data_IF_439266931453
#
_entry.id   IF_439266931453
#
_cell.length_a   1.000
_cell.length_b   1.000
_cell.length_c   1.000
_cell.angle_alpha   90.00
_cell.angle_beta   90.00
_cell.angle_gamma   90.00
#
_symmetry.space_group_name_H-M   'P 1'
#
loop_
_entity.id
_entity.type
_entity.pdbx_description
1 polymer ?
#
# COMPACT_ATOMS: atom_id res chain seq x y z
N UNK A 1 36.31 -3.44 7.76
CA UNK A 1 34.30 -3.31 8.28
C UNK A 1 34.26 -3.68 6.33
N UNK A 2 34.79 -2.68 5.71
CA UNK A 2 34.33 -1.98 4.31
C UNK A 2 33.58 -3.34 3.36
N UNK A 3 33.58 -4.74 3.62
CA UNK A 3 33.57 -5.60 2.75
C UNK A 3 32.56 -6.73 3.13
N UNK A 4 32.16 -6.67 4.19
CA UNK A 4 30.96 -7.29 4.76
C UNK A 4 29.77 -6.60 3.99
N UNK A 5 29.47 -7.87 3.05
CA UNK A 5 27.67 -7.28 2.40
C UNK A 5 26.78 -7.79 3.18
N UNK A 6 25.77 -6.62 3.73
CA UNK A 6 24.88 -6.66 5.08
C UNK A 6 25.39 -6.39 6.24
N UNK A 7 26.13 -5.42 6.19
CA UNK A 7 26.62 -4.56 7.56
C UNK A 7 25.22 -4.17 7.94
N UNK A 8 24.63 -4.53 9.15
CA UNK A 8 23.73 -3.85 10.18
C UNK A 8 24.00 -3.32 11.39
N UNK A 9 23.42 -1.67 11.75
CA UNK A 9 23.60 -0.97 12.63
C UNK A 9 23.79 -2.09 14.25
N UNK A 10 22.24 -2.27 14.25
CA UNK A 10 21.78 -2.76 15.85
C UNK A 10 23.09 -4.39 15.93
N UNK A 11 23.19 -5.29 14.76
CA UNK A 11 23.59 -6.38 14.52
C UNK A 11 24.80 -6.67 14.89
N UNK A 12 25.58 -5.62 13.95
CA UNK A 12 27.21 -5.69 13.91
C UNK A 12 28.12 -4.21 14.40
N UNK A 13 27.54 -3.34 14.00
CA UNK A 13 28.34 -2.12 14.56
C UNK A 13 28.40 -1.56 15.66
N UNK A 14 27.05 -1.13 16.23
CA UNK A 14 26.91 -1.27 17.65
C UNK A 14 27.40 -1.84 18.65
N UNK A 15 27.13 -3.27 18.54
CA UNK A 15 28.30 -4.93 19.35
C UNK A 15 29.60 -4.10 18.79
N UNK A 16 29.89 -3.97 18.09
CA UNK A 16 31.62 -3.85 17.57
C UNK A 16 32.12 -2.60 18.16
N UNK A 17 31.57 -1.54 17.95
CA UNK A 17 32.01 -0.67 19.03
C UNK A 17 31.98 -0.58 20.37
N UNK A 18 30.98 -1.09 21.24
CA UNK A 18 30.75 -2.05 22.25
C UNK A 18 32.00 -2.52 23.09
N UNK A 19 32.26 -3.52 22.10
CA UNK A 19 33.35 -5.15 22.23
C UNK A 19 34.70 -3.81 22.06
N UNK A 20 34.73 -2.69 21.26
CA UNK A 20 36.33 -2.45 20.80
C UNK A 20 35.92 -0.66 22.22
N UNK A 21 35.35 -1.01 23.35
CA UNK A 21 35.47 0.00 24.52
C UNK A 21 35.53 1.70 23.87
N UNK A 22 34.22 1.83 22.57
CA UNK A 22 33.93 2.87 22.30
C UNK A 22 33.22 3.43 23.17
N UNK A 23 33.00 4.71 23.27
CA UNK A 23 31.93 5.64 24.04
C UNK A 23 30.58 5.76 23.81
N UNK A 24 29.53 4.87 23.60
CA UNK A 24 28.35 4.99 23.15
C UNK A 24 27.57 5.47 24.05
N UNK A 25 26.52 6.22 23.47
CA UNK A 25 25.56 7.15 24.17
C UNK A 25 24.39 6.72 23.65
N UNK A 26 23.35 6.37 24.45
CA UNK A 26 21.46 6.45 23.81
C UNK A 26 21.04 8.05 24.32
N UNK A 27 20.44 8.18 23.10
CA UNK A 27 19.42 9.76 23.11
C UNK A 27 18.15 8.93 23.26
N UNK A 28 17.02 9.32 24.50
CA UNK A 28 15.87 9.06 24.19
C UNK A 28 15.16 9.97 23.13
N UNK A 29 14.55 9.79 21.86
CA UNK A 29 13.77 10.17 21.28
C UNK A 29 12.10 10.46 21.84
N UNK A 30 11.47 11.31 22.17
CA UNK A 30 10.06 11.40 23.00
C UNK A 30 9.01 12.19 21.57
N UNK A 31 9.80 12.11 20.32
CA UNK A 31 8.64 12.91 19.10
C UNK A 31 7.87 10.83 18.35
N UNK A 32 7.50 10.93 17.26
CA UNK A 32 6.77 10.16 16.65
C UNK A 32 7.80 9.43 15.88
N UNK A 33 8.22 8.07 16.10
CA UNK A 33 8.42 7.36 15.39
C UNK A 33 8.02 5.90 15.12
N UNK A 34 8.02 5.71 13.91
CA UNK A 34 7.72 4.10 13.65
C UNK A 34 7.79 2.83 12.32
N UNK A 35 8.23 1.86 12.87
CA UNK A 35 9.13 0.81 12.06
C UNK A 35 7.96 0.56 11.08
N UNK A 36 8.40 0.90 9.77
CA UNK A 36 7.61 0.15 8.69
C UNK A 36 8.25 -0.60 8.25
N UNK A 37 8.65 -1.61 8.86
CA UNK A 37 9.30 -2.88 8.01
C UNK A 37 8.37 -4.17 7.69
N UNK A 38 7.11 -3.92 7.51
CA UNK A 38 6.33 -5.13 7.53
C UNK A 38 4.96 -4.30 6.81
N UNK A 39 4.67 -5.07 5.89
CA UNK A 39 2.92 -4.59 5.08
C UNK A 39 1.94 -4.02 6.14
N UNK A 40 2.16 -4.54 7.39
CA UNK A 40 0.74 -4.29 8.00
C UNK A 40 1.52 -3.20 8.55
N UNK A 41 2.58 -2.74 9.47
CA UNK A 41 2.92 -1.89 10.21
C UNK A 41 2.88 -0.45 8.94
N UNK A 42 3.24 -0.50 7.95
CA UNK A 42 3.54 0.26 6.69
C UNK A 42 1.96 0.64 5.96
N UNK A 43 0.82 -0.11 6.23
CA UNK A 43 -0.20 0.25 6.47
C UNK A 43 -1.11 1.07 7.44
N UNK A 44 -0.84 0.07 8.64
CA UNK A 44 -1.29 1.35 9.79
C UNK A 44 -0.22 2.83 9.96
N UNK A 45 0.54 2.98 9.42
CA UNK A 45 1.37 4.55 9.56
C UNK A 45 0.62 5.26 8.52
N UNK A 46 -0.12 4.54 7.23
CA UNK A 46 -0.75 5.45 6.66
C UNK A 46 -2.04 5.80 6.53
N UNK A 47 -2.79 4.49 7.59
CA UNK A 47 -3.83 4.71 8.35
C UNK A 47 -4.03 6.28 9.83
N UNK A 48 -2.66 6.01 10.43
CA UNK A 48 -2.41 6.97 11.52
C UNK A 48 -2.68 8.76 10.72
N UNK A 49 -2.08 8.39 9.84
CA UNK A 49 -1.94 10.24 8.70
C UNK A 49 -3.53 10.72 8.54
N UNK A 50 -4.37 9.67 8.46
CA UNK A 50 -5.93 10.33 8.38
C UNK A 50 -6.87 10.64 9.36
N UNK A 51 -6.33 10.13 10.73
CA UNK A 51 -6.72 10.44 11.60
C UNK A 51 -7.27 12.36 11.91
N UNK A 52 -8.00 12.96 13.20
CA UNK A 52 -8.26 13.96 13.23
C UNK A 52 -7.34 14.81 13.61
N UNK A 53 -6.32 14.24 14.56
CA UNK A 53 -5.28 14.53 14.90
C UNK A 53 -3.90 13.76 14.84
N UNK A 54 -3.77 13.57 13.84
CA UNK A 54 -2.57 12.74 13.52
C UNK A 54 -1.25 13.00 14.41
N UNK A 55 -0.48 11.99 14.81
CA UNK A 55 0.43 12.78 15.59
C UNK A 55 2.02 13.11 14.69
N UNK A 56 2.04 12.20 13.52
CA UNK A 56 2.30 12.74 12.52
C UNK A 56 2.07 13.90 11.66
N UNK A 57 2.54 15.34 11.49
CA UNK A 57 2.09 16.10 10.76
C UNK A 57 3.03 16.37 9.49
N UNK A 58 2.08 15.86 8.31
CA UNK A 58 2.72 16.30 7.23
C UNK A 58 2.48 17.64 6.64
N UNK A 59 1.92 18.49 7.30
CA UNK A 59 1.73 20.31 7.17
C UNK A 59 2.70 20.92 7.92
N UNK A 60 4.20 20.47 8.52
CA UNK A 60 5.42 21.00 9.22
C UNK A 60 5.70 22.09 8.51
N UNK A 61 5.26 23.29 8.52
CA UNK A 61 5.54 24.61 8.13
C UNK A 61 7.30 24.94 8.15
N UNK A 62 7.42 24.76 9.30
CA UNK A 62 9.14 24.72 9.91
C UNK A 62 10.24 23.86 9.54
N UNK A 63 9.63 22.37 9.06
CA UNK A 63 10.66 21.33 8.76
C UNK A 63 9.74 20.77 7.49
N UNK A 64 9.73 21.62 6.43
CA UNK A 64 9.17 20.52 4.95
C UNK A 64 9.92 19.44 4.80
N UNK A 65 9.03 18.14 4.41
CA UNK A 65 9.35 17.12 3.66
C UNK A 65 9.20 17.15 2.30
N UNK A 66 10.66 17.39 1.96
CA UNK A 66 11.21 17.37 0.50
C UNK A 66 11.02 16.22 -0.03
N UNK A 67 9.89 16.01 -1.34
CA UNK A 67 10.29 14.46 -2.24
C UNK A 67 10.49 15.29 -3.80
N UNK A 68 10.63 13.77 -4.86
CA UNK A 68 10.05 14.30 -6.16
C UNK A 68 8.75 14.53 -6.43
N UNK A 69 7.92 15.30 -6.14
CA UNK A 69 6.40 15.17 -7.00
C UNK A 69 6.00 15.55 -8.32
N UNK A 70 5.69 14.56 -8.76
CA UNK A 70 4.71 15.09 -10.36
C UNK A 70 4.61 16.16 -10.40
N UNK A 71 4.45 17.11 -11.29
CA UNK A 71 3.96 18.42 -11.44
C UNK A 71 2.24 17.60 -12.46
N UNK A 72 1.45 17.68 -11.20
CA UNK A 72 -0.05 17.10 -11.91
C UNK A 72 -0.94 18.54 -11.62
N UNK A 73 -2.01 18.19 -12.42
CA UNK A 73 -2.81 19.11 -12.10
C UNK A 73 -3.91 19.09 -10.72
N UNK A 74 -4.30 19.87 -10.21
CA UNK A 74 -5.22 19.41 -8.97
C UNK A 74 -6.27 18.21 -8.87
N UNK A 75 -6.64 17.53 -7.88
CA UNK A 75 -7.84 16.62 -7.71
C UNK A 75 -8.81 16.91 -8.84
N UNK A 76 -9.56 15.60 -9.40
CA UNK A 76 -10.93 16.28 -9.96
C UNK A 76 -11.51 15.06 -9.10
N UNK A 77 -13.01 16.07 -8.33
CA UNK A 77 -13.57 14.52 -7.88
C UNK A 77 -15.13 15.39 -8.64
N UNK A 78 -16.13 14.26 -9.36
CA UNK A 78 -16.89 13.88 -10.20
C UNK A 78 -18.04 14.48 -8.89
N UNK A 79 -19.20 14.72 -9.74
CA UNK A 79 -20.55 15.24 -8.93
C UNK A 79 -20.94 14.28 -8.58
N UNK A 80 -21.34 13.60 -8.12
CA UNK A 80 -21.32 12.07 -7.23
C UNK A 80 -20.47 11.03 -6.70
N UNK A 81 -19.52 12.01 -6.82
CA UNK A 81 -18.26 11.05 -5.94
C UNK A 81 -18.34 11.88 -4.49
N UNK A 82 -18.18 10.50 -3.47
CA UNK A 82 -17.94 11.00 -1.82
C UNK A 82 -16.94 10.31 -1.76
N UNK A 83 -15.91 11.23 -0.95
CA UNK A 83 -14.99 11.39 -0.12
C UNK A 83 -14.80 11.53 0.93
N UNK A 84 -14.19 10.48 1.86
CA UNK A 84 -14.21 10.50 3.51
C UNK A 84 -13.42 10.01 4.46
N UNK A 85 -12.46 11.12 4.85
CA UNK A 85 -11.40 10.86 6.01
C UNK A 85 -10.32 10.28 5.24
N UNK A 86 -9.68 10.86 3.69
CA UNK A 86 -8.63 10.40 3.13
C UNK A 86 -7.72 11.98 2.76
N UNK A 87 -6.31 11.27 2.35
CA UNK A 87 -5.27 12.13 1.79
C UNK A 87 -5.69 11.56 0.03
N UNK A 88 -4.97 12.69 -0.58
CA UNK A 88 -5.23 12.84 -2.02
C UNK A 88 -4.30 13.31 -2.07
N UNK A 89 -3.57 13.00 -3.35
CA UNK A 89 -2.34 13.85 -3.93
C UNK A 89 -2.56 13.80 -5.39
N UNK A 90 -2.26 14.89 -5.67
CA UNK A 90 -3.04 15.75 -7.22
C UNK A 90 -2.60 15.12 -8.24
N UNK A 91 -3.45 15.03 -9.57
CA UNK A 91 -3.47 14.67 -10.67
C UNK A 91 -4.90 13.15 -10.49
N UNK A 92 -5.63 13.19 -9.53
CA UNK A 92 -6.16 12.11 -8.89
C UNK A 92 -7.72 12.07 -9.90
N UNK A 93 -8.15 11.02 -10.18
CA UNK A 93 -9.92 12.04 -10.40
C UNK A 93 -10.95 10.52 -9.64
N UNK A 94 -11.59 11.27 -9.16
CA UNK A 94 -12.48 10.44 -8.53
C UNK A 94 -14.08 10.47 -9.40
N UNK A 95 -14.28 9.34 -9.22
CA UNK A 95 -15.97 9.06 -10.09
C UNK A 95 -16.69 7.93 -8.84
N UNK A 96 -16.15 7.89 -8.32
CA UNK A 96 -16.71 6.71 -7.18
C UNK A 96 -16.67 7.22 -5.78
N UNK A 97 -16.58 6.53 -4.89
CA UNK A 97 -16.85 6.59 -3.17
C UNK A 97 -15.65 6.06 -2.97
N UNK A 98 -14.45 7.11 -2.19
CA UNK A 98 -13.25 6.68 -1.22
C UNK A 98 -13.57 7.02 0.28
N UNK A 99 -13.43 6.37 1.48
CA UNK A 99 -13.38 6.11 2.50
C UNK A 99 -11.90 5.79 2.99
N UNK A 100 -11.95 6.47 4.16
CA UNK A 100 -10.52 6.12 5.44
C UNK A 100 -9.02 5.64 4.34
N UNK A 101 -8.51 6.61 3.46
CA UNK A 101 -8.37 5.55 2.31
C UNK A 101 -7.06 7.18 2.54
N UNK A 102 -5.62 6.41 1.80
CA UNK A 102 -4.68 7.29 1.24
C UNK A 102 -4.41 7.10 -0.53
N UNK A 103 -4.42 8.23 -0.84
CA UNK A 103 -4.15 7.93 -2.55
C UNK A 103 -2.94 8.90 -2.87
N UNK A 104 -1.90 8.20 -3.44
CA UNK A 104 -0.82 8.79 -4.02
C UNK A 104 -1.57 9.62 -5.81
N UNK A 105 -0.34 10.11 -6.04
CA UNK A 105 -0.54 11.14 -7.50
C UNK A 105 -1.24 10.17 -8.45
N UNK A 106 -2.27 10.76 -9.58
CA UNK A 106 -2.46 10.19 -10.68
C UNK A 106 -3.01 9.16 -10.36
N UNK A 107 -4.04 8.76 -9.49
CA UNK A 107 -4.90 7.97 -9.49
C UNK A 107 -6.36 8.12 -10.03
N UNK A 108 -6.95 6.89 -10.94
CA UNK A 108 -8.27 7.27 -11.43
C UNK A 108 -9.02 6.10 -10.72
N UNK A 109 -10.48 6.55 -10.42
CA UNK A 109 -11.50 5.46 -9.28
C UNK A 109 -12.89 5.87 -10.82
N UNK A 110 -13.12 4.83 -10.96
CA UNK A 110 -14.17 4.71 -11.83
C UNK A 110 -15.81 4.47 -11.12
N UNK A 111 -16.62 5.31 -12.23
CA UNK A 111 -17.68 5.42 -11.63
C UNK A 111 -18.47 3.97 -10.50
N UNK A 112 -19.12 3.89 -9.40
CA UNK A 112 -19.68 3.17 -8.57
C UNK A 112 -18.81 2.27 -8.02
N UNK A 113 -17.57 2.43 -7.77
CA UNK A 113 -16.62 1.67 -7.21
C UNK A 113 -16.51 2.46 -6.20
N UNK A 114 -16.14 1.74 -5.29
CA UNK A 114 -15.95 1.76 -3.44
C UNK A 114 -14.95 1.23 -3.19
N UNK A 115 -13.69 2.56 -2.59
CA UNK A 115 -12.21 1.80 -1.76
C UNK A 115 -12.06 2.49 -0.50
N UNK A 116 -12.14 1.45 0.33
CA UNK A 116 -12.19 1.61 1.88
C UNK A 116 -10.90 0.82 2.45
N UNK A 117 -10.46 1.73 3.32
CA UNK A 117 -9.21 1.35 4.55
C UNK A 117 -8.38 1.23 3.57
N UNK A 118 -7.45 1.53 2.61
CA UNK A 118 -6.96 1.40 1.53
C UNK A 118 -5.72 2.21 1.23
N UNK A 119 -4.25 1.97 0.58
CA UNK A 119 -3.34 2.68 0.41
C UNK A 119 -3.52 2.35 -1.79
N UNK A 120 -3.51 3.36 -2.26
CA UNK A 120 -3.52 3.41 -4.10
C UNK A 120 -2.17 4.28 -4.03
N UNK A 121 -1.03 3.39 -4.31
CA UNK A 121 0.00 4.35 -4.92
C UNK A 121 0.41 5.09 -6.35
N UNK A 122 0.99 5.42 -6.60
CA UNK A 122 0.92 6.57 -8.16
C UNK A 122 0.83 5.83 -9.25
N UNK A 123 -0.46 6.51 -9.54
CA UNK A 123 -0.55 5.70 -11.45
C UNK A 123 -1.94 5.27 -10.96
N UNK A 124 -2.64 4.09 -10.11
CA UNK A 124 -2.82 3.09 -10.25
C UNK A 124 -4.47 3.37 -10.62
N UNK A 125 -5.05 2.68 -11.39
CA UNK A 125 -6.50 2.73 -12.07
C UNK A 125 -6.99 1.55 -11.48
N UNK A 126 -8.35 2.03 -11.23
CA UNK A 126 -9.79 1.69 -10.38
C UNK A 126 -10.82 1.42 -11.88
N UNK A 127 -10.99 0.26 -12.17
CA UNK A 127 -12.63 0.29 -13.27
C UNK A 127 -13.71 0.65 -12.43
N UNK A 128 -14.96 0.27 -13.32
CA UNK A 128 -16.17 0.51 -12.77
C UNK A 128 -16.84 -0.31 -11.74
N UNK A 129 -17.68 0.19 -11.03
CA UNK A 129 -18.15 -1.15 -9.91
C UNK A 129 -17.75 -1.93 -9.47
N UNK A 130 -16.34 -1.39 -8.91
CA UNK A 130 -15.37 -2.37 -7.85
C UNK A 130 -15.26 -1.67 -6.68
N UNK A 131 -15.12 -3.08 -5.74
CA UNK A 131 -14.88 -2.95 -4.05
C UNK A 131 -13.63 -3.13 -3.88
N UNK A 132 -13.44 -2.17 -3.48
CA UNK A 132 -11.84 -2.70 -2.51
C UNK A 132 -11.63 -2.15 -1.30
N UNK A 133 -11.32 -3.29 -0.55
CA UNK A 133 -11.68 -3.15 0.89
C UNK A 133 -10.06 -3.53 1.45
N UNK A 134 -9.72 -3.24 2.55
CA UNK A 134 -8.52 -3.27 3.13
C UNK A 134 -7.32 -3.89 2.26
N UNK A 135 -6.65 -2.70 1.34
CA UNK A 135 -5.70 -3.32 0.55
C UNK A 135 -4.48 -1.95 0.21
N UNK A 136 -3.14 -2.66 -0.09
CA UNK A 136 -2.37 -1.98 -0.51
C UNK A 136 -1.86 -2.56 -2.00
N UNK A 137 -1.98 -1.51 -2.95
CA UNK A 137 -2.12 -1.72 -4.40
C UNK A 137 -0.86 -0.56 -5.35
N UNK A 138 -0.05 -1.44 -5.71
CA UNK A 138 1.36 -0.49 -5.91
C UNK A 138 1.27 0.17 -7.09
N UNK A 139 2.06 0.96 -7.26
CA UNK A 139 2.62 2.11 -8.50
C UNK A 139 1.66 1.17 -9.98
N UNK A 140 1.33 1.79 -10.57
CA UNK A 140 0.75 2.02 -12.29
C UNK A 140 -0.16 0.65 -12.04
N UNK A 141 -0.38 0.28 -11.33
CA UNK A 141 -1.39 -1.25 -11.60
C UNK A 141 -2.68 -0.46 -12.17
N UNK A 142 -3.38 -1.78 -12.63
CA UNK A 142 -4.50 -1.60 -13.65
C UNK A 142 -5.70 -2.28 -13.17
N UNK A 143 -6.73 -1.85 -12.79
CA UNK A 143 -8.02 -3.22 -11.87
C UNK A 143 -8.81 -3.03 -13.12
N UNK A 144 -9.55 -4.01 -13.49
CA UNK A 144 -10.42 -3.80 -14.39
C UNK A 144 -12.02 -3.74 -13.39
N UNK A 145 -13.05 -3.91 -14.24
CA UNK A 145 -14.55 -3.84 -13.84
C UNK A 145 -14.92 -4.60 -12.76
N UNK A 146 -16.07 -4.29 -12.27
CA UNK A 146 -16.88 -5.64 -11.45
C UNK A 146 -15.70 -6.36 -10.43
N UNK A 147 -14.66 -5.82 -10.27
CA UNK A 147 -13.55 -6.29 -8.96
C UNK A 147 -14.06 -6.39 -8.03
N UNK A 148 -13.93 -7.25 -7.20
CA UNK A 148 -14.11 -7.38 -5.67
C UNK A 148 -12.68 -7.72 -5.01
N UNK A 149 -12.44 -6.78 -4.40
CA UNK A 149 -10.81 -7.44 -3.34
C UNK A 149 -11.09 -7.55 -1.98
N UNK A 150 -10.50 -7.79 -1.07
CA UNK A 150 -10.67 -7.71 0.56
C UNK A 150 -12.13 -8.66 1.23
N UNK A 151 -12.71 -10.00 0.43
CA UNK A 151 -13.51 -10.50 0.68
C UNK A 151 -13.02 -11.59 1.21
N UNK A 152 -14.12 -12.70 1.98
CA UNK A 152 -13.68 -14.04 2.34
C UNK A 152 -12.91 -14.04 3.86
N UNK A 153 -12.53 -14.70 4.58
CA UNK A 153 -12.36 -14.73 6.41
C UNK A 153 -10.71 -14.91 5.90
N UNK A 154 -10.56 -14.36 6.91
CA UNK A 154 -9.04 -13.85 7.76
C UNK A 154 -7.95 -15.25 7.83
N UNK A 155 -7.64 -15.73 6.65
CA UNK A 155 -6.99 -17.21 6.48
C UNK A 155 -5.56 -16.82 6.40
N UNK A 156 -4.16 -17.43 6.83
CA UNK A 156 -3.25 -17.27 7.09
C UNK A 156 -2.54 -17.27 5.34
N UNK A 157 -1.61 -16.79 5.15
CA UNK A 157 -0.95 -16.47 3.73
C UNK A 157 -0.45 -18.18 3.55
N UNK A 158 -0.50 -18.79 2.17
CA UNK A 158 0.15 -20.21 2.29
C UNK A 158 1.67 -20.09 1.89
N UNK A 159 2.10 -19.37 1.33
CA UNK A 159 3.55 -18.76 0.39
C UNK A 159 4.32 -18.14 1.96
N UNK A 160 3.88 -17.47 2.66
CA UNK A 160 4.86 -16.53 3.26
C UNK A 160 3.75 -15.83 4.21
N UNK A 161 3.38 -16.38 5.21
CA UNK A 161 2.02 -15.84 6.32
C UNK A 161 2.97 -14.81 7.52
N UNK A 162 4.10 -14.66 7.43
CA UNK A 162 4.25 -13.17 8.32
C UNK A 162 4.69 -12.04 7.44
N UNK A 163 4.99 -12.42 5.60
CA UNK A 163 4.68 -10.99 5.27
C UNK A 163 3.21 -10.25 4.72
N UNK A 164 2.24 -11.07 4.10
CA UNK A 164 1.10 -11.23 3.88
C UNK A 164 0.21 -11.77 5.22
N UNK A 165 -0.19 -11.15 5.60
CA UNK A 165 -1.16 -10.93 7.03
C UNK A 165 -1.92 -9.95 7.37
N UNK A 166 -2.53 -9.69 8.13
CA UNK A 166 -3.40 -8.90 8.87
C UNK A 166 -4.93 -8.39 8.02
N UNK A 167 -5.25 -8.82 7.10
CA UNK A 167 -6.28 -9.26 6.29
C UNK A 167 -6.17 -8.30 4.78
N UNK A 168 -4.86 -7.90 4.32
CA UNK A 168 -4.58 -7.25 3.52
C UNK A 168 -4.60 -7.73 2.54
N UNK A 169 -5.27 -7.19 1.50
CA UNK A 169 -4.52 -7.54 -0.23
C UNK A 169 -3.33 -6.79 -0.83
N UNK A 170 -2.85 -7.59 -1.30
CA UNK A 170 -1.78 -6.54 -1.62
C UNK A 170 -1.36 -7.29 -3.08
N UNK A 171 -1.45 -5.76 -4.04
CA UNK A 171 -1.12 -6.17 -5.07
C UNK A 171 0.20 -5.36 -5.63
N UNK A 172 1.25 -6.07 -6.72
CA UNK A 172 2.77 -5.58 -6.31
C UNK A 172 2.42 -4.58 -8.05
N UNK A 173 3.22 -3.64 -8.09
CA UNK A 173 3.56 -2.73 -8.74
C UNK A 173 3.41 -3.45 -10.53
N UNK A 174 2.93 -2.58 -11.15
CA UNK A 174 2.54 -2.67 -13.09
C UNK A 174 1.69 -3.70 -13.18
N UNK A 175 0.75 -3.85 -12.13
CA UNK A 175 0.35 -5.32 -12.17
C UNK A 175 -1.37 -4.73 -12.77
N UNK A 176 -1.55 -6.24 -13.64
CA UNK A 176 -3.02 -6.09 -14.59
C UNK A 176 -3.83 -6.98 -14.14
N UNK A 177 -5.12 -6.79 -13.67
CA UNK A 177 -5.90 -7.92 -12.53
C UNK A 177 -7.11 -7.64 -13.68
N UNK A 178 -8.01 -8.31 -13.81
CA UNK A 178 -8.83 -8.58 -15.18
C UNK A 178 -10.61 -7.83 -14.52
N UNK A 179 -11.28 -7.62 -15.69
CA UNK A 179 -12.68 -7.49 -15.22
C UNK A 179 -13.37 -8.96 -14.40
N UNK A 180 -14.05 -8.46 -13.28
CA UNK A 180 -15.12 -9.59 -13.05
C UNK A 180 -14.22 -10.57 -11.79
N UNK A 181 -13.49 -10.29 -11.74
CA UNK A 181 -12.56 -10.99 -10.52
C UNK A 181 -12.71 -10.71 -9.22
N UNK A 182 -12.79 -11.92 -8.16
CA UNK A 182 -12.54 -11.95 -6.75
C UNK A 182 -11.36 -12.33 -5.94
N UNK A 183 -10.81 -11.06 -5.39
CA UNK A 183 -9.50 -11.18 -4.62
C UNK A 183 -9.97 -11.56 -2.92
N UNK A 184 -9.23 -12.45 -2.39
CA UNK A 184 -9.97 -12.87 -0.84
C UNK A 184 -8.84 -12.09 0.24
N UNK A 185 -9.08 -11.94 1.44
CA UNK A 185 -7.61 -11.45 2.16
C UNK A 185 -6.61 -12.48 2.52
N UNK A 186 -5.40 -11.61 2.69
CA UNK A 186 -4.17 -11.54 2.83
C UNK A 186 -3.44 -12.73 1.70
N UNK A 187 -3.93 -12.08 0.72
CA UNK A 187 -3.38 -12.30 -0.72
C UNK A 187 -2.06 -11.66 -1.19
N UNK A 188 -1.22 -11.91 -1.86
CA UNK A 188 -0.29 -11.26 -2.75
C UNK A 188 -0.56 -11.73 -4.60
N UNK A 189 -0.30 -10.65 -5.00
CA UNK A 189 -0.49 -11.00 -6.63
C UNK A 189 0.65 -9.79 -7.20
N UNK A 190 0.87 -10.09 -8.32
CA UNK A 190 1.92 -9.82 -8.76
C UNK A 190 1.98 -9.53 -10.56
N UNK A 191 1.99 -8.88 -11.48
CA UNK A 191 2.28 -8.82 -12.77
C UNK A 191 0.73 -9.17 -13.41
N UNK A 192 0.75 -9.55 -14.63
CA UNK A 192 -0.85 -9.34 -15.83
C UNK A 192 -1.04 -10.72 -15.33
N UNK A 193 -1.94 -10.25 -15.16
CA UNK A 193 -2.88 -11.59 -14.53
C UNK A 193 -4.23 -11.92 -15.70
N UNK A 194 -4.51 -12.88 -15.98
CA UNK A 194 -5.95 -13.08 -16.97
C UNK A 194 -6.57 -13.87 -16.20
N UNK A 195 -8.18 -14.23 -16.26
CA UNK A 195 -9.36 -14.49 -15.96
C UNK A 195 -8.82 -16.20 -15.77
N UNK A 196 -8.60 -16.73 -16.35
CA UNK A 196 -8.17 -18.19 -16.27
C UNK A 196 -7.00 -18.32 -15.20
N UNK A 197 -6.36 -17.34 -14.93
CA UNK A 197 -5.58 -17.57 -13.27
C UNK A 197 -6.14 -17.71 -11.91
N UNK A 198 -7.36 -17.31 -12.34
CA UNK A 198 -8.62 -17.02 -11.07
C UNK A 198 -9.19 -18.27 -11.20
N UNK A 199 -9.41 -19.31 -9.85
CA UNK A 199 -9.94 -20.46 -10.05
C UNK A 199 -11.35 -20.36 -10.15
N UNK A 200 -12.03 -20.37 -10.95
CA UNK A 200 -14.02 -20.11 -10.93
C UNK A 200 -13.89 -18.20 -10.37
N UNK A 201 -12.86 -17.48 -10.84
CA UNK A 201 -13.44 -16.15 -10.90
C UNK A 201 -12.74 -15.47 -9.38
N UNK A 202 -12.05 -16.57 -8.72
CA UNK A 202 -11.59 -16.20 -7.32
C UNK A 202 -10.25 -16.70 -7.05
N UNK A 203 -9.45 -15.50 -6.15
CA UNK A 203 -8.18 -15.77 -5.78
C UNK A 203 -8.81 -15.94 -4.24
N UNK A 204 -8.54 -17.31 -3.62
CA UNK A 204 -9.18 -17.10 -2.29
C UNK A 204 -8.02 -17.00 -1.02
N UNK A 205 -8.65 -16.28 -0.18
CA UNK A 205 -8.22 -15.71 0.93
C UNK A 205 -6.78 -16.64 1.61
N UNK A 206 -5.83 -15.87 1.78
CA UNK A 206 -4.09 -16.92 2.14
C UNK A 206 -3.41 -16.84 0.73
N UNK A 207 -3.96 -17.09 -0.85
CA UNK A 207 -3.13 -17.90 -1.74
C UNK A 207 -2.26 -16.33 -2.28
N UNK A 208 -1.55 -17.35 -3.31
CA UNK A 208 -0.50 -15.98 -3.66
C UNK A 208 -0.45 -16.90 -5.12
N UNK A 209 -0.74 -15.19 -6.05
CA UNK A 209 -0.96 -15.26 -7.67
C UNK A 209 0.85 -13.99 -7.84
N UNK A 210 1.83 -14.79 -8.86
CA UNK A 210 2.83 -14.24 -9.59
C UNK A 210 3.18 -14.62 -10.42
N UNK A 211 3.14 -14.05 -11.50
CA UNK A 211 3.26 -14.32 -12.92
C UNK A 211 5.05 -14.01 -12.96
N UNK A 212 5.00 -14.58 -13.33
CA UNK A 212 7.39 -14.78 -13.49
C UNK A 212 7.20 -14.32 -15.01
N UNK A 213 8.20 -13.23 -14.74
CA UNK A 213 8.74 -12.63 -15.86
C UNK A 213 8.65 -11.69 -16.61
N UNK A 214 8.60 -10.27 -15.36
CA UNK A 214 8.53 -9.26 -15.82
C UNK A 214 9.10 -8.02 -14.78
N UNK A 215 10.10 -8.94 -13.86
CA UNK A 215 11.32 -8.39 -13.48
C UNK A 215 12.53 -8.59 -14.29
N UNK A 216 12.89 -6.96 -14.90
CA UNK A 216 14.38 -6.81 -15.20
C UNK A 216 14.41 -5.10 -14.98
#
# INVERSE_FOLDING_TARGET
>A
MSNQPNCDFGKHIIPYCHAKGKRLFAYEYNGYWKDVGTLNSYWEANMELIDIIPEFNLYEEFWKIYTNSANLPPQYLSEDAVVERCIISNGTEIYGEVHSSVLGAGITIGKGSVVRDSILMQGVTIGENCVIDKAIIAENTEIGDNVVIGIGGDVPNQLKPHVYNGGLATIGEKSKIPSGVQIGKNTAISGATVVEDYRDGLLASGETLIKAGEWK
#
